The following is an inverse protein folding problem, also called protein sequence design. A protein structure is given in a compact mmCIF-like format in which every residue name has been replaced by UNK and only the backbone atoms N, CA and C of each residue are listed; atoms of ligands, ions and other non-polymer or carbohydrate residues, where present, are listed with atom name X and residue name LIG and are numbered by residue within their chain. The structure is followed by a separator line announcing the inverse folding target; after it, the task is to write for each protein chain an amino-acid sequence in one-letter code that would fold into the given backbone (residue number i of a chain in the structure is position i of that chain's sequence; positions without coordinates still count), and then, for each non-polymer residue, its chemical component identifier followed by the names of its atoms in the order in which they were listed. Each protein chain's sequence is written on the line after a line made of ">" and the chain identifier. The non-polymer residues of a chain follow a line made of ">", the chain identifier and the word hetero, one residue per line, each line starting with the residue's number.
data_IF_018727088973
#
_entry.id   IF_018727088973
#
_cell.length_a   1.000
_cell.length_b   1.000
_cell.length_c   1.000
_cell.angle_alpha   90.00
_cell.angle_beta   90.00
_cell.angle_gamma   90.00
#
_symmetry.space_group_name_H-M   'P 1'
#
loop_
_entity.id
_entity.type
_entity.pdbx_description
1 polymer ?
#
# COMPACT_ATOMS: atom_id res chain seq x y z
N UNK A 1 -7.74 -24.42 -6.87
CA UNK A 1 -6.62 -24.05 -6.03
C UNK A 1 -6.02 -23.23 -6.81
N UNK A 2 -5.88 -22.12 -7.15
CA UNK A 2 -4.43 -21.47 -7.74
C UNK A 2 -2.96 -21.46 -7.18
N UNK A 3 -2.54 -21.64 -7.95
CA UNK A 3 -1.29 -21.46 -7.69
C UNK A 3 -0.50 -19.87 -7.02
N UNK A 4 -0.14 -19.72 -6.24
CA UNK A 4 0.46 -18.25 -5.44
C UNK A 4 1.32 -17.98 -6.60
N UNK A 5 1.05 -16.61 -7.19
CA UNK A 5 2.24 -16.30 -8.14
C UNK A 5 3.23 -15.95 -6.95
N UNK A 6 4.85 -16.06 -7.53
CA UNK A 6 6.01 -15.53 -7.10
C UNK A 6 6.05 -14.36 -6.28
N UNK A 7 5.03 -13.31 -6.75
CA UNK A 7 5.32 -12.64 -6.05
C UNK A 7 4.25 -12.29 -4.68
N UNK A 8 2.78 -13.02 -5.04
CA UNK A 8 2.00 -12.97 -3.34
C UNK A 8 3.11 -13.58 -2.52
N UNK A 9 3.56 -14.71 -3.07
CA UNK A 9 4.06 -15.87 -2.05
C UNK A 9 5.96 -14.82 -1.21
N UNK A 10 5.94 -13.77 -1.91
CA UNK A 10 7.04 -12.92 -1.35
C UNK A 10 6.42 -11.95 -0.68
N UNK A 11 5.36 -12.07 -0.89
CA UNK A 11 4.35 -10.82 0.15
C UNK A 11 4.15 -10.93 1.19
N UNK A 12 4.14 -12.42 1.92
CA UNK A 12 3.52 -13.08 3.18
C UNK A 12 4.63 -12.07 4.12
N UNK A 13 4.23 -12.07 5.15
CA UNK A 13 4.68 -11.78 6.77
C UNK A 13 5.75 -11.87 6.76
N UNK A 14 6.24 -13.39 6.96
CA UNK A 14 7.75 -13.58 7.27
C UNK A 14 9.02 -13.76 5.93
N UNK A 15 8.33 -13.76 5.27
CA UNK A 15 9.32 -13.14 3.86
C UNK A 15 9.53 -11.29 3.70
N UNK A 16 8.62 -10.93 4.32
CA UNK A 16 9.13 -9.31 3.66
C UNK A 16 9.46 -8.74 5.29
N UNK A 17 9.21 -9.65 6.53
CA UNK A 17 10.34 -9.29 7.38
C UNK A 17 11.65 -9.99 7.67
N UNK A 18 11.93 -11.16 7.10
CA UNK A 18 13.32 -11.80 6.74
C UNK A 18 14.09 -10.48 5.72
N UNK A 19 13.34 -10.60 4.57
CA UNK A 19 13.97 -9.85 3.85
C UNK A 19 14.12 -7.95 4.28
N UNK A 20 13.26 -7.73 4.24
CA UNK A 20 13.04 -5.94 4.24
C UNK A 20 13.05 -5.72 6.19
N UNK A 21 13.04 -6.34 7.23
CA UNK A 21 12.83 -5.67 8.11
C UNK A 21 13.52 -4.91 9.03
N UNK A 22 14.68 -4.89 8.51
CA UNK A 22 15.78 -4.11 8.84
C UNK A 22 15.51 -2.51 7.91
N UNK A 23 14.98 -2.41 6.14
CA UNK A 23 15.25 -1.13 5.79
C UNK A 23 14.23 -0.31 6.29
N UNK A 24 14.74 1.20 5.91
CA UNK A 24 13.60 1.64 6.44
C UNK A 24 12.69 1.61 5.74
N UNK A 25 11.20 2.34 5.86
CA UNK A 25 10.14 2.09 5.43
C UNK A 25 9.51 3.57 5.87
N UNK A 26 8.95 4.25 4.97
CA UNK A 26 8.71 6.03 4.98
C UNK A 26 6.17 5.19 4.99
N UNK A 27 6.49 5.90 6.36
CA UNK A 27 4.88 5.87 6.79
C UNK A 27 4.14 7.54 6.28
N UNK A 28 2.94 7.65 5.63
CA UNK A 28 2.71 8.44 5.47
C UNK A 28 1.20 8.54 6.17
N UNK A 29 0.75 9.76 6.64
CA UNK A 29 -0.74 9.82 7.19
C UNK A 29 -1.65 9.84 5.92
N UNK A 30 -3.06 9.50 6.00
CA UNK A 30 -3.43 8.88 5.23
C UNK A 30 -4.90 10.19 4.91
N UNK A 31 -3.89 11.09 4.63
CA UNK A 31 -4.71 12.38 3.70
C UNK A 31 -4.36 13.11 2.87
N UNK A 32 -5.14 13.62 1.81
CA UNK A 32 -4.95 14.30 0.39
C UNK A 32 -4.01 14.42 0.32
N UNK A 33 -2.73 14.89 1.04
CA UNK A 33 -1.37 16.28 1.41
C UNK A 33 -0.28 15.39 2.03
N UNK A 34 -0.58 14.60 2.95
CA UNK A 34 0.57 13.57 3.64
C UNK A 34 1.40 14.29 4.21
N UNK A 35 0.95 15.14 4.86
CA UNK A 35 1.70 15.91 5.80
C UNK A 35 2.72 15.94 6.43
N UNK A 36 2.59 14.35 7.44
CA UNK A 36 3.36 13.90 8.29
C UNK A 36 3.91 12.79 7.50
N UNK A 37 5.43 12.47 7.65
CA UNK A 37 6.30 11.61 7.25
C UNK A 37 7.15 11.10 8.38
N UNK A 38 6.90 9.49 8.60
CA UNK A 38 7.98 9.11 9.13
C UNK A 38 9.00 7.71 8.96
N UNK A 39 9.74 7.82 8.53
CA UNK A 39 11.23 6.97 8.34
C UNK A 39 11.17 5.49 10.12
N UNK A 40 10.93 4.87 9.45
CA UNK A 40 11.47 3.80 10.31
C UNK A 40 12.07 2.23 9.87
N UNK A 41 12.51 1.86 10.36
CA UNK A 41 12.49 0.01 9.95
C UNK A 41 11.17 -0.67 9.61
N UNK A 42 11.15 -1.73 9.05
CA UNK A 42 9.86 -2.09 8.54
C UNK A 42 9.62 -2.80 9.73
N UNK A 43 10.36 -3.94 10.11
CA UNK A 43 10.47 -4.53 11.47
C UNK A 43 9.24 -3.85 12.34
N UNK A 44 9.91 -2.32 12.95
CA UNK A 44 9.41 -1.50 13.66
C UNK A 44 8.09 -1.39 13.53
N UNK A 45 7.75 -0.76 12.44
CA UNK A 45 6.12 -0.38 11.69
C UNK A 45 5.33 -1.89 12.01
N UNK A 46 5.83 -2.86 11.74
CA UNK A 46 4.94 -4.34 11.69
C UNK A 46 4.73 -4.34 13.39
N UNK A 47 5.53 -4.41 14.04
CA UNK A 47 5.63 -4.79 15.80
C UNK A 47 5.31 -3.66 16.63
N UNK A 48 4.89 -2.87 16.30
CA UNK A 48 4.23 -1.72 16.83
C UNK A 48 3.00 -0.70 16.19
N UNK A 49 2.92 -0.64 14.68
CA UNK A 49 2.10 0.26 13.73
C UNK A 49 1.27 -0.27 13.24
N UNK A 50 1.51 -1.80 13.12
CA UNK A 50 0.47 -2.41 11.95
C UNK A 50 -0.14 -3.21 12.60
N UNK A 51 -1.68 -2.28 13.56
CA UNK A 51 -2.71 -2.78 14.33
C UNK A 51 -3.93 -2.04 13.97
N UNK A 52 -4.78 -2.87 14.10
CA UNK A 52 -6.62 -2.14 14.20
C UNK A 52 -6.59 -0.52 14.33
N UNK A 53 -6.61 0.07 13.36
CA UNK A 53 -6.77 1.29 14.15
C UNK A 53 -8.33 1.85 14.95
N UNK A 54 -7.93 2.87 15.78
CA UNK A 54 -8.82 2.72 16.52
C UNK A 54 -9.99 3.65 15.90
N UNK A 55 -11.26 4.06 15.74
CA UNK A 55 -12.47 3.76 15.36
C UNK A 55 -12.29 5.64 16.16
N UNK A 56 -12.10 5.64 16.98
CA UNK A 56 -11.93 7.77 17.38
C UNK A 56 -11.23 8.04 16.65
N UNK A 57 -10.31 7.29 16.18
CA UNK A 57 -8.51 8.18 15.55
C UNK A 57 -9.43 8.94 14.24
N UNK A 58 -8.71 10.17 13.77
CA UNK A 58 -8.92 10.41 12.82
C UNK A 58 -7.88 10.11 11.76
N UNK A 59 -8.57 10.05 10.42
CA UNK A 59 -7.79 9.40 9.34
C UNK A 59 -6.90 10.17 8.79
N UNK A 60 -6.62 11.46 8.88
CA UNK A 60 -5.31 12.52 8.88
C UNK A 60 -3.96 12.25 10.21
N UNK A 61 -4.52 10.99 11.22
CA UNK A 61 -3.52 10.75 12.45
C UNK A 61 -2.48 9.03 11.79
N UNK A 62 -3.82 8.70 11.08
CA UNK A 62 -3.43 7.77 10.74
C UNK A 62 -1.97 7.50 9.57
N UNK A 63 -1.10 6.86 10.42
CA UNK A 63 0.16 6.10 9.58
C UNK A 63 0.17 5.11 9.11
N UNK A 64 0.39 4.97 7.75
CA UNK A 64 0.74 3.36 7.13
C UNK A 64 1.65 3.53 6.19
N UNK A 65 2.25 2.09 5.64
CA UNK A 65 3.14 2.28 4.80
C UNK A 65 2.51 1.94 3.30
N UNK A 66 2.17 3.00 2.39
CA UNK A 66 1.54 3.34 1.32
C UNK A 66 2.49 4.58 0.60
N UNK A 67 2.61 4.92 -0.76
CA UNK A 67 3.56 5.43 -1.50
C UNK A 67 4.76 5.50 -0.98
N UNK A 68 5.56 6.47 -2.10
CA UNK A 68 6.91 6.90 -1.69
C UNK A 68 8.08 5.57 -1.48
N UNK A 69 7.95 4.57 -1.84
CA UNK A 69 8.55 3.31 -1.99
C UNK A 69 10.01 3.62 -1.88
N UNK A 70 10.84 3.01 -1.60
CA UNK A 70 12.50 3.04 -1.77
C UNK A 70 12.73 1.94 -3.22
N UNK A 71 12.82 2.47 -4.20
CA UNK A 71 12.67 1.22 -5.62
C UNK A 71 14.01 1.01 -5.25
N UNK A 72 14.96 1.21 -5.03
CA UNK A 72 16.61 0.97 -5.21
C UNK A 72 16.32 -0.43 -3.73
N UNK A 73 15.84 -0.03 -2.89
CA UNK A 73 15.57 -1.41 -1.69
C UNK A 73 14.59 -2.20 -2.45
N UNK A 74 13.62 -1.86 -2.38
CA UNK A 74 12.65 -2.77 -2.60
C UNK A 74 12.40 -3.31 -4.10
N UNK A 75 13.25 -2.75 -5.15
CA UNK A 75 13.04 -3.27 -6.39
C UNK A 75 13.18 -4.82 -6.89
N UNK A 76 13.94 -5.41 -5.96
CA UNK A 76 14.01 -7.21 -6.00
C UNK A 76 12.68 -7.87 -6.02
N UNK A 77 11.84 -7.31 -4.71
CA UNK A 77 10.30 -7.10 -4.53
C UNK A 77 9.62 -6.88 -5.68
N UNK A 78 9.73 -5.59 -6.21
CA UNK A 78 8.61 -5.26 -7.50
C UNK A 78 8.97 -5.54 -9.06
N UNK A 79 10.35 -6.50 -9.08
CA UNK A 79 10.38 -7.26 -10.43
C UNK A 79 9.81 -8.24 -10.52
N UNK A 80 8.81 -8.71 -9.21
CA UNK A 80 8.24 -10.24 -9.84
C UNK A 80 6.73 -9.52 -9.86
N UNK A 81 6.61 -8.18 -9.83
CA UNK A 81 5.28 -8.07 -9.83
C UNK A 81 5.05 -8.03 -11.39
N UNK A 82 3.72 -9.02 -11.81
CA UNK A 82 3.62 -8.60 -12.96
C UNK A 82 2.13 -7.59 -13.18
N UNK A 83 1.99 -6.69 -13.54
CA UNK A 83 0.97 -5.53 -13.71
C UNK A 83 0.16 -5.77 -14.71
N UNK A 84 -1.70 -5.32 -14.67
CA UNK A 84 -2.18 -5.70 -15.62
C UNK A 84 -1.94 -4.99 -17.05
N UNK A 85 -2.44 -5.61 -18.08
CA UNK A 85 -1.42 -5.51 -19.27
C UNK A 85 -2.18 -4.16 -20.08
N UNK A 86 -2.98 -3.38 -19.48
CA UNK A 86 -3.05 -2.30 -19.71
C UNK A 86 -2.36 -0.60 -19.79
N UNK A 87 -2.39 -0.08 -20.44
CA UNK A 87 -0.94 1.12 -20.72
C UNK A 87 -1.82 2.47 -21.44
N UNK A 88 -1.41 3.43 -21.08
CA UNK A 88 -1.38 4.69 -21.79
C UNK A 88 -0.65 4.77 -22.63
N UNK A 89 -0.69 4.92 -23.99
CA UNK A 89 0.87 5.57 -24.96
C UNK A 89 1.23 6.36 -24.40
N UNK A 90 2.86 6.75 -24.25
CA UNK A 90 3.40 8.05 -23.98
C UNK A 90 3.39 7.89 -22.39
N UNK A 91 3.06 6.87 -21.56
CA UNK A 91 3.55 6.90 -20.50
C UNK A 91 3.88 5.93 -19.76
N UNK A 92 4.22 5.94 -18.61
CA UNK A 92 4.99 4.90 -17.71
C UNK A 92 4.14 4.25 -16.36
N UNK A 93 4.23 3.76 -16.28
CA UNK A 93 3.86 2.81 -14.75
C UNK A 93 4.48 3.21 -13.55
N UNK A 94 3.77 3.69 -12.75
CA UNK A 94 4.61 4.10 -10.95
C UNK A 94 3.65 3.03 -10.29
N UNK A 95 4.80 2.00 -9.54
CA UNK A 95 4.08 1.51 -8.61
C UNK A 95 4.28 1.87 -7.05
N UNK A 96 3.01 1.47 -6.67
CA UNK A 96 2.81 1.99 -5.04
C UNK A 96 2.41 0.75 -4.16
N UNK A 97 3.28 -0.09 -3.57
CA UNK A 97 2.69 -0.67 -2.74
C UNK A 97 2.86 -0.39 -1.00
N UNK A 98 1.68 -1.06 -0.69
CA UNK A 98 1.69 -0.78 0.93
C UNK A 98 1.00 -1.57 1.70
N UNK A 99 1.23 -1.43 2.89
CA UNK A 99 0.49 -2.50 4.00
C UNK A 99 -0.02 -1.35 4.53
N UNK A 100 -1.32 -1.91 5.02
CA UNK A 100 -1.93 -1.57 5.86
C UNK A 100 -2.84 -2.39 7.52
N UNK A 101 -2.98 -1.78 8.15
CA UNK A 101 -3.75 -2.29 9.37
C UNK A 101 -5.20 -2.51 9.47
N UNK A 102 -6.50 -3.05 9.99
CA UNK A 102 -7.70 -2.68 9.80
C UNK A 102 -7.72 -1.46 10.04
N UNK A 103 -8.77 -1.04 9.54
CA UNK A 103 -9.57 1.00 9.78
C UNK A 103 -8.52 1.63 8.88
N UNK A 104 -6.81 1.29 8.03
CA UNK A 104 -6.71 2.26 7.96
C UNK A 104 -6.91 2.28 6.46
N UNK A 105 -6.46 3.65 5.78
CA UNK A 105 -7.47 3.61 4.46
C UNK A 105 -6.63 4.94 3.71
N UNK A 106 -6.97 5.79 2.54
CA UNK A 106 -7.13 7.48 2.10
C UNK A 106 -8.30 7.07 1.87
N UNK A 107 -8.69 8.87 2.47
CA UNK A 107 -10.00 9.46 2.50
C UNK A 107 -9.76 10.11 0.99
N UNK A 108 -11.11 10.56 0.96
CA UNK A 108 -11.19 11.08 -0.69
C UNK A 108 -10.25 11.96 -1.33
N UNK A 109 -9.85 11.30 -2.94
CA UNK A 109 -8.84 12.09 -3.19
C UNK A 109 -9.08 11.35 -4.48
N UNK A 110 -8.49 12.05 -5.84
CA UNK A 110 -8.70 11.94 -6.95
C UNK A 110 -6.76 11.65 -7.55
N UNK A 111 -6.78 11.54 -8.69
CA UNK A 111 -5.74 11.23 -9.40
C UNK A 111 -6.05 10.40 -11.00
N UNK A 112 -4.66 10.38 -11.47
CA UNK A 112 -5.17 9.92 -13.34
C UNK A 112 -5.54 8.30 -12.88
N UNK A 113 -5.48 7.62 -13.90
CA UNK A 113 -6.30 6.08 -14.40
C UNK A 113 -4.85 5.23 -13.45
N UNK A 114 -5.42 4.19 -13.02
CA UNK A 114 -4.32 3.24 -12.48
C UNK A 114 -5.38 1.91 -12.00
N UNK A 115 -4.45 0.65 -11.58
CA UNK A 115 -5.23 -0.16 -11.11
C UNK A 115 -4.56 -0.58 -9.49
N UNK A 116 -5.60 -0.93 -8.76
CA UNK A 116 -5.38 -1.58 -7.22
C UNK A 116 -5.21 -3.00 -7.12
N UNK A 117 -4.61 -4.09 -6.72
CA UNK A 117 -4.67 -4.85 -6.22
C UNK A 117 -4.22 -5.56 -4.94
N UNK A 118 -5.42 -5.92 -4.19
CA UNK A 118 -5.59 -6.51 -2.74
C UNK A 118 -4.42 -8.22 -2.80
N UNK A 119 -3.17 -8.46 -2.19
CA UNK A 119 -2.78 -9.27 -2.61
C UNK A 119 -3.09 -10.62 -1.01
N UNK A 120 -2.71 -9.57 0.18
CA UNK A 120 -3.38 -10.15 1.31
C UNK A 120 -4.68 -9.40 1.69
N UNK A 121 -5.25 -9.93 2.83
CA UNK A 121 -6.75 -8.78 3.15
C UNK A 121 -8.23 -8.58 2.51
N UNK A 122 -8.91 -7.33 3.22
CA UNK A 122 -9.44 -6.95 2.02
C UNK A 122 -9.39 -5.37 1.95
N UNK A 123 -10.28 -5.24 0.98
CA UNK A 123 -10.46 -3.35 0.65
C UNK A 123 -10.88 -2.94 0.16
N UNK A 124 -12.35 -1.75 0.72
CA UNK A 124 -13.25 -1.39 -0.02
C UNK A 124 -13.12 0.11 -1.01
N UNK A 125 -13.55 0.26 -1.67
CA UNK A 125 -13.22 1.12 -2.46
C UNK A 125 -14.51 1.94 -2.82
N UNK A 126 -14.55 3.20 -2.59
CA UNK A 126 -15.66 3.88 -2.30
C UNK A 126 -15.56 4.89 -3.73
N UNK A 127 -16.42 5.22 -4.47
CA UNK A 127 -16.85 6.36 -5.21
C UNK A 127 -18.02 7.00 -5.11
N UNK A 128 -17.70 8.52 -4.68
CA UNK A 128 -18.40 9.48 -5.16
C UNK A 128 -18.82 10.05 -6.51
N UNK A 129 -19.23 11.04 -6.54
CA UNK A 129 -19.49 11.66 -8.31
C UNK A 129 -18.03 12.34 -8.26
N UNK A 130 -17.63 12.55 -9.33
CA UNK A 130 -16.71 13.49 -9.96
C UNK A 130 -14.94 12.38 -9.70
N UNK A 131 -14.85 11.03 -9.96
CA UNK A 131 -14.17 10.16 -9.60
C UNK A 131 -13.25 10.68 -8.77
N UNK A 132 -13.70 11.07 -7.62
CA UNK A 132 -13.16 11.06 -6.20
C UNK A 132 -13.07 9.28 -5.65
N UNK A 133 -11.81 9.08 -5.14
CA UNK A 133 -12.36 7.69 -4.19
C UNK A 133 -11.66 7.92 -2.86
N UNK A 134 -11.48 7.29 -2.06
CA UNK A 134 -11.55 6.91 -0.62
C UNK A 134 -11.26 5.15 -0.89
N UNK A 135 -10.31 4.71 -0.04
CA UNK A 135 -10.25 3.42 0.42
C UNK A 135 -9.98 3.28 1.90
N UNK A 136 -10.86 1.81 2.32
CA UNK A 136 -10.50 1.26 3.27
C UNK A 136 -10.18 -0.26 3.78
N UNK A 137 -8.79 -0.37 4.39
CA UNK A 137 -8.58 -1.57 4.87
C UNK A 137 -9.35 -2.31 5.96
N UNK A 138 -9.93 -3.34 5.44
CA UNK A 138 -11.13 -4.01 6.72
C UNK A 138 -10.14 -5.32 7.27
N UNK A 139 -9.13 -6.01 6.92
CA UNK A 139 -8.10 -6.17 7.49
C UNK A 139 -6.77 -5.68 7.28
N UNK A 140 -5.74 -6.38 8.48
CA UNK A 140 -4.54 -6.20 7.75
C UNK A 140 -3.89 -7.00 6.51
N UNK A 141 -3.70 -5.40 5.31
CA UNK A 141 -4.12 -6.02 3.86
C UNK A 141 -3.00 -5.39 3.58
N UNK A 142 -2.43 -6.64 2.28
CA UNK A 142 -1.03 -6.43 1.12
C UNK A 142 -1.63 -5.90 0.11
N UNK A 143 -1.51 -4.65 -0.76
CA UNK A 143 -1.53 -4.42 -1.76
C UNK A 143 -0.22 -3.64 -2.47
N UNK A 144 -0.98 -3.64 -3.74
CA UNK A 144 0.08 -2.64 -4.75
C UNK A 144 -0.86 -1.84 -5.72
N UNK A 145 -0.53 -0.47 -5.81
CA UNK A 145 -1.75 -0.05 -7.19
C UNK A 145 -0.31 0.31 -8.30
N UNK A 146 -0.56 1.02 -9.22
CA UNK A 146 0.05 0.70 -10.53
C UNK A 146 -0.43 2.10 -11.07
N UNK A 147 -0.31 3.34 -11.34
CA UNK A 147 -0.36 4.18 -11.79
C UNK A 147 0.06 4.21 -13.29
N UNK A 148 -1.21 4.95 -13.84
CA UNK A 148 -0.53 5.01 -15.79
C UNK A 148 -0.61 6.98 -16.24
#
# INVERSE_FOLDING_TARGET
>A
MGSFNEFQAQCTKDQLLARFGEHLVRLSTANTYSYRKVDLPFQDYVDHLLEPQDLASLGSETLYFFGDNNFTEWGSLFKKYNPPPFRIPGTMGAYSFGIGGSGSGVPFHWHGPGFSEVIFGRKVLYFPDHWWHATLNLDTSVFISTFL
#
